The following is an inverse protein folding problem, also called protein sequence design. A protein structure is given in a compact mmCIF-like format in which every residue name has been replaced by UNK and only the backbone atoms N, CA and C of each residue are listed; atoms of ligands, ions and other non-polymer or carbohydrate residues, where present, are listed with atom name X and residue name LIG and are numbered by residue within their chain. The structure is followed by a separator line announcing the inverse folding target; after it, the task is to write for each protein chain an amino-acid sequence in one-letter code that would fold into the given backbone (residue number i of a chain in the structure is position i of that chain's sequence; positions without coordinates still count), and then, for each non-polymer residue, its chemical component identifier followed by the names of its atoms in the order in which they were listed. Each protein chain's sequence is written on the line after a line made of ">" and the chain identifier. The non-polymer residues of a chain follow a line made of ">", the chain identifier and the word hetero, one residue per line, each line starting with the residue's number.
data_IF_573420872025
#
_entry.id   IF_573420872025
#
_cell.length_a   1.000
_cell.length_b   1.000
_cell.length_c   1.000
_cell.angle_alpha   90.00
_cell.angle_beta   90.00
_cell.angle_gamma   90.00
#
_symmetry.space_group_name_H-M   'P 1'
#
loop_
_entity.id
_entity.type
_entity.pdbx_description
1 polymer ?
#
# COMPACT_ATOMS: atom_id res chain seq x y z
N UNK A 1 4.68 9.12 0.46
CA UNK A 1 3.57 9.48 0.66
C UNK A 1 2.88 8.29 1.81
N UNK A 2 2.62 7.56 1.64
CA UNK A 2 2.18 6.08 1.94
C UNK A 2 2.61 6.23 3.82
N UNK A 3 4.54 6.56 3.97
CA UNK A 3 4.71 6.43 5.12
C UNK A 3 4.04 7.64 6.28
N UNK A 4 3.84 9.02 5.74
CA UNK A 4 3.57 9.63 6.48
C UNK A 4 1.89 9.27 5.94
N UNK A 5 1.07 8.81 5.82
CA UNK A 5 -0.29 8.27 6.01
C UNK A 5 -0.66 7.76 7.25
N UNK A 6 0.94 6.51 7.18
CA UNK A 6 0.68 5.77 8.11
C UNK A 6 0.62 6.28 9.45
N UNK A 7 2.08 7.56 10.05
CA UNK A 7 1.83 8.17 10.92
C UNK A 7 0.46 9.00 11.24
N UNK A 8 -0.06 9.41 10.38
CA UNK A 8 -0.88 10.62 10.34
C UNK A 8 -1.84 9.87 11.00
N UNK A 9 -2.07 8.58 10.52
CA UNK A 9 -3.98 7.62 11.01
C UNK A 9 -3.26 7.30 12.70
N UNK A 10 -1.76 7.13 12.76
CA UNK A 10 -1.65 6.69 13.86
C UNK A 10 -1.72 7.81 15.23
N UNK A 11 -1.74 8.95 14.90
CA UNK A 11 -1.36 10.26 15.38
C UNK A 11 -2.98 10.66 15.87
N UNK A 12 -3.73 10.17 14.44
CA UNK A 12 -5.55 10.39 14.64
C UNK A 12 -6.34 9.17 16.14
N UNK A 13 -5.35 8.02 16.03
CA UNK A 13 -5.70 7.10 17.41
C UNK A 13 -5.92 6.16 16.34
N UNK A 14 -5.85 5.58 15.37
CA UNK A 14 -6.02 4.74 14.74
C UNK A 14 -4.94 3.48 15.53
N UNK A 15 -5.35 2.18 15.74
CA UNK A 15 -4.67 1.82 16.77
C UNK A 15 -3.82 0.43 16.11
N UNK A 16 -4.37 -0.28 14.77
CA UNK A 16 -4.24 -1.65 13.65
C UNK A 16 -3.71 -1.09 12.90
N UNK A 17 -2.81 -1.45 11.83
CA UNK A 17 -2.20 -0.56 11.03
C UNK A 17 -1.34 -1.83 9.87
N UNK A 18 -2.15 -2.24 8.85
CA UNK A 18 -1.28 -2.86 7.55
C UNK A 18 -0.64 -2.10 6.64
N UNK A 19 0.69 -2.31 6.60
CA UNK A 19 1.82 -1.35 6.02
C UNK A 19 2.00 -2.31 5.04
N UNK A 20 1.39 -2.12 3.43
CA UNK A 20 1.52 -3.14 2.26
C UNK A 20 2.69 -2.48 0.93
N UNK A 21 3.78 -3.40 0.84
CA UNK A 21 4.17 -3.06 -0.75
C UNK A 21 5.74 -3.78 -0.84
N UNK A 22 6.11 -3.58 -1.69
CA UNK A 22 7.69 -4.45 -2.41
C UNK A 22 8.57 -4.45 -1.59
N UNK A 23 8.87 -3.01 -1.05
CA UNK A 23 10.39 -3.08 -0.47
C UNK A 23 10.13 -3.35 1.01
N UNK A 24 10.63 -4.31 1.30
CA UNK A 24 10.51 -4.58 2.92
C UNK A 24 11.39 -3.79 3.50
N UNK A 25 12.66 -3.18 3.05
CA UNK A 25 13.56 -2.30 3.99
C UNK A 25 12.40 -1.05 4.29
N UNK A 26 11.55 -0.53 3.61
CA UNK A 26 11.19 0.99 3.26
C UNK A 26 9.87 0.50 4.63
N UNK A 27 9.49 -0.73 4.57
CA UNK A 27 7.70 -1.28 5.37
C UNK A 27 8.57 -0.90 6.56
N UNK A 28 9.60 -1.84 6.92
CA UNK A 28 10.08 -1.88 8.38
C UNK A 28 11.02 -0.73 8.78
N UNK A 29 11.09 0.30 7.87
CA UNK A 29 11.67 1.51 8.27
C UNK A 29 10.41 2.56 8.83
N UNK A 30 9.26 1.97 8.23
CA UNK A 30 8.03 2.58 8.07
C UNK A 30 7.75 2.62 10.36
N UNK A 31 7.71 0.88 10.54
CA UNK A 31 7.15 0.12 11.54
C UNK A 31 7.89 0.30 12.54
N UNK A 32 9.73 0.77 12.34
CA UNK A 32 9.92 0.96 13.62
C UNK A 32 10.02 2.61 13.89
N UNK A 33 9.31 3.47 12.83
CA UNK A 33 8.95 4.81 13.34
C UNK A 33 8.12 5.29 13.93
N UNK A 34 6.58 4.14 13.73
CA UNK A 34 5.24 3.83 13.83
C UNK A 34 5.53 3.49 16.04
N UNK A 35 6.25 2.28 16.06
CA UNK A 35 6.53 1.84 17.40
C UNK A 35 7.65 3.20 18.05
N UNK A 36 8.53 3.73 17.61
CA UNK A 36 8.82 4.76 18.49
C UNK A 36 7.85 5.72 19.08
N UNK A 37 6.94 6.05 18.22
CA UNK A 37 6.34 7.42 18.50
C UNK A 37 4.66 6.98 18.38
N UNK A 38 4.53 5.84 18.59
CA UNK A 38 2.84 5.41 18.35
C UNK A 38 3.39 3.70 19.33
N UNK A 39 3.67 3.92 20.58
CA UNK A 39 3.61 2.21 21.16
C UNK A 39 2.68 1.37 21.25
N UNK A 40 1.27 1.89 21.01
CA UNK A 40 0.06 1.31 21.42
C UNK A 40 -0.04 0.99 19.90
N UNK A 41 0.23 1.50 18.80
CA UNK A 41 -0.32 1.12 17.07
C UNK A 41 0.05 -0.29 17.30
N UNK A 42 -0.57 -1.40 17.01
CA UNK A 42 -0.08 -2.53 16.03
C UNK A 42 0.44 -2.37 14.81
N UNK A 43 1.29 -2.94 14.20
CA UNK A 43 1.89 -2.87 12.96
C UNK A 43 1.98 -4.36 12.54
N UNK A 44 1.26 -4.95 11.10
CA UNK A 44 1.42 -5.74 10.03
C UNK A 44 2.30 -5.43 8.94
N UNK A 45 3.18 -6.03 8.45
CA UNK A 45 3.77 -5.72 7.52
C UNK A 45 3.33 -7.25 6.35
N UNK A 46 2.84 -6.50 4.99
CA UNK A 46 2.58 -7.50 3.89
C UNK A 46 2.71 -7.25 2.87
N UNK A 47 3.73 -8.23 2.44
CA UNK A 47 4.13 -8.23 0.92
C UNK A 47 3.04 -7.96 0.04
N UNK A 48 3.21 -6.70 -0.81
CA UNK A 48 2.13 -7.19 -1.89
C UNK A 48 2.88 -5.95 -3.21
N UNK A 49 2.40 -6.81 -4.45
CA UNK A 49 2.26 -6.08 -5.72
C UNK A 49 0.74 -5.26 -5.66
N UNK A 50 1.07 -3.98 -5.89
CA UNK A 50 -0.28 -3.51 -6.52
C UNK A 50 -0.85 -3.99 -8.08
N UNK A 51 0.26 -4.54 -8.49
CA UNK A 51 0.30 -4.73 -9.98
C UNK A 51 -0.67 -6.44 -10.29
N UNK A 52 -0.21 -6.63 -9.21
CA UNK A 52 -0.63 -8.26 -9.16
C UNK A 52 -2.03 -8.17 -8.95
N UNK A 53 -3.43 -9.04 -8.87
CA UNK A 53 -4.45 -8.83 -8.21
C UNK A 53 -4.35 -10.15 -7.31
N UNK A 54 -4.01 -11.03 -7.66
CA UNK A 54 -3.74 -12.23 -6.44
C UNK A 54 -2.71 -11.86 -5.53
N UNK A 55 -1.81 -11.17 -5.68
CA UNK A 55 -0.93 -10.41 -4.45
C UNK A 55 -1.60 -9.40 -3.48
N UNK A 56 -2.73 -8.99 -3.98
CA UNK A 56 -3.77 -8.12 -3.03
C UNK A 56 -4.43 -8.75 -2.40
N UNK A 57 -5.07 -9.51 -3.35
CA UNK A 57 -6.34 -10.43 -2.61
C UNK A 57 -5.86 -11.25 -1.41
N UNK A 58 -4.86 -12.06 -1.88
CA UNK A 58 -3.54 -12.28 -0.45
C UNK A 58 -3.36 -11.92 0.69
N UNK A 59 -3.04 -10.43 0.04
CA UNK A 59 -2.71 -9.29 1.51
C UNK A 59 -3.73 -8.76 2.25
N UNK A 60 -5.03 -8.94 1.39
CA UNK A 60 -6.34 -8.49 1.88
C UNK A 60 -6.75 -9.82 3.16
N UNK A 61 -6.99 -10.40 2.37
CA UNK A 61 -7.29 -11.38 3.56
C UNK A 61 -6.14 -11.72 4.64
N UNK A 62 -4.94 -11.84 4.30
CA UNK A 62 -4.16 -11.84 5.95
C UNK A 62 -4.69 -11.09 6.49
N UNK A 63 -5.05 -9.71 6.09
CA UNK A 63 -5.19 -8.72 7.04
C UNK A 63 -6.42 -8.47 7.75
N UNK A 64 -6.87 -9.33 6.92
CA UNK A 64 -8.87 -9.32 7.44
C UNK A 64 -8.50 -10.59 8.48
N UNK A 65 -7.79 -11.39 8.30
CA UNK A 65 -7.55 -12.56 9.32
C UNK A 65 -7.26 -11.88 10.45
N UNK A 66 -6.18 -11.44 10.47
CA UNK A 66 -5.17 -11.04 11.63
C UNK A 66 -5.77 -9.82 12.85
N UNK A 67 -6.96 -8.56 11.90
CA UNK A 67 -7.14 -7.50 12.35
C UNK A 67 -8.43 -7.74 12.30
N UNK A 68 -9.92 -9.13 11.97
CA UNK A 68 -11.02 -9.47 11.67
C UNK A 68 -11.57 -8.53 10.72
N UNK A 69 -11.62 -7.09 10.64
CA UNK A 69 -11.90 -5.89 9.29
C UNK A 69 -10.85 -5.31 8.97
N UNK A 70 -11.32 -4.58 7.81
CA UNK A 70 -10.48 -3.59 7.45
C UNK A 70 -11.88 -2.07 7.03
N UNK A 71 -11.11 -0.78 7.50
CA UNK A 71 -11.76 -0.17 8.07
C UNK A 71 -11.67 1.04 6.39
N UNK A 72 -10.18 0.96 6.34
CA UNK A 72 -9.94 2.11 5.22
C UNK A 72 -8.92 1.22 5.27
N UNK A 73 -8.67 2.02 3.29
CA UNK A 73 -7.27 1.49 2.30
C UNK A 73 -7.03 2.67 2.12
N UNK A 74 -5.80 2.76 2.00
CA UNK A 74 -4.78 3.96 1.24
C UNK A 74 -4.22 3.56 0.08
N UNK A 75 -4.27 4.17 -1.33
CA UNK A 75 -3.40 3.78 -2.08
C UNK A 75 -2.52 4.64 -2.59
N UNK A 76 -1.71 4.15 -2.13
CA UNK A 76 -0.17 4.61 -1.86
C UNK A 76 1.11 4.85 -3.02
N UNK A 77 0.88 3.53 -3.52
CA UNK A 77 1.80 3.22 -4.55
C UNK A 77 1.52 3.91 -5.98
N UNK A 78 2.56 3.88 -6.87
CA UNK A 78 2.83 4.58 -7.81
C UNK A 78 4.09 4.89 -7.90
N UNK A 79 3.88 4.94 -9.39
CA UNK A 79 5.60 4.98 -10.00
C UNK A 79 5.42 6.52 -11.03
N UNK A 80 6.57 7.43 -10.96
CA UNK A 80 6.35 8.38 -12.25
C UNK A 80 6.52 7.89 -13.83
N UNK A 81 7.00 6.62 -13.86
CA UNK A 81 7.35 5.64 -15.28
C UNK A 81 8.66 6.29 -16.18
N UNK A 82 9.48 5.88 -16.94
CA UNK A 82 10.33 6.19 -17.84
C UNK A 82 9.85 7.86 -18.23
N UNK A 83 10.40 9.01 -18.24
CA UNK A 83 10.35 9.85 -18.68
C UNK A 83 10.73 9.80 -20.60
N UNK A 84 9.47 10.05 -21.63
CA UNK A 84 9.70 9.67 -22.96
C UNK A 84 9.27 11.51 -23.29
N UNK A 85 9.70 11.87 -24.42
CA UNK A 85 8.47 12.72 -25.14
C UNK A 85 7.51 11.71 -25.47
N UNK A 86 6.44 12.61 -25.07
CA UNK A 86 4.87 12.12 -25.53
C UNK A 86 4.50 11.02 -26.56
N UNK A 87 4.95 11.19 -27.91
CA UNK A 87 5.04 10.53 -29.05
C UNK A 87 5.81 9.69 -29.24
N UNK A 88 6.88 9.42 -27.84
CA UNK A 88 8.37 8.32 -27.76
C UNK A 88 7.94 7.32 -27.25
N UNK A 89 6.88 7.74 -26.10
CA UNK A 89 6.86 6.73 -25.14
C UNK A 89 6.39 5.17 -25.84
N UNK A 90 7.40 4.46 -25.37
CA UNK A 90 6.34 2.87 -25.63
C UNK A 90 5.16 2.36 -25.08
N UNK A 91 4.32 2.06 -25.67
CA UNK A 91 3.25 1.16 -24.87
C UNK A 91 3.76 0.65 -23.82
N UNK A 92 4.59 -0.37 -23.63
CA UNK A 92 5.12 -1.18 -22.50
C UNK A 92 5.61 -0.27 -21.41
N UNK A 93 6.05 0.82 -21.23
CA UNK A 93 6.34 1.85 -20.46
C UNK A 93 4.69 2.24 -19.53
N UNK A 94 4.14 2.91 -20.67
CA UNK A 94 2.21 3.85 -20.79
C UNK A 94 1.75 2.62 -19.46
N UNK A 95 1.63 1.27 -20.46
CA UNK A 95 0.84 0.14 -19.54
C UNK A 95 0.84 -0.18 -18.23
N UNK A 96 2.50 -0.36 -17.69
CA UNK A 96 3.11 -0.44 -16.82
C UNK A 96 2.96 0.88 -16.05
N UNK A 97 2.99 2.32 -16.27
CA UNK A 97 2.75 3.01 -15.39
C UNK A 97 1.07 3.01 -15.02
N UNK A 98 -0.02 2.36 -15.75
CA UNK A 98 -1.70 2.40 -15.59
C UNK A 98 -1.54 1.32 -14.73
N UNK A 99 -0.81 0.06 -14.86
CA UNK A 99 -0.80 -1.03 -13.63
C UNK A 99 -0.75 -0.62 -12.60
N UNK A 100 0.64 -0.27 -12.29
CA UNK A 100 1.12 0.45 -10.78
C UNK A 100 -0.06 1.46 -10.26
N UNK A 101 -0.49 2.67 -11.11
CA UNK A 101 -1.09 3.45 -10.31
C UNK A 101 -2.43 3.50 -10.80
N UNK A 102 -2.82 3.19 -11.27
CA UNK A 102 -4.74 2.60 -12.00
C UNK A 102 -5.33 1.41 -11.29
N UNK A 103 -4.19 0.36 -11.50
CA UNK A 103 -5.05 -0.99 -10.56
C UNK A 103 -5.12 -1.74 -9.25
N UNK A 104 -4.24 -0.80 -8.78
CA UNK A 104 -4.06 -0.99 -7.04
C UNK A 104 -5.43 -0.20 -6.73
N UNK A 105 -5.98 1.32 -7.44
CA UNK A 105 -7.42 1.57 -7.08
C UNK A 105 -8.69 0.64 -7.24
N UNK A 106 -8.25 -0.22 -8.26
CA UNK A 106 -9.45 -0.97 -8.61
C UNK A 106 -9.54 -1.93 -8.11
N UNK A 107 -8.54 -2.31 -7.59
CA UNK A 107 -8.74 -4.30 -6.41
C UNK A 107 -8.65 -3.74 -5.43
N UNK A 108 -8.67 -2.89 -4.42
CA UNK A 108 -8.85 -2.52 -3.09
C UNK A 108 -9.99 -1.26 -2.95
N UNK A 109 -10.88 -1.51 -3.92
CA UNK A 109 -12.31 -1.39 -3.72
C UNK A 109 -13.12 -2.31 -3.58
N UNK A 110 -12.77 -3.44 -3.40
CA UNK A 110 -13.35 -4.73 -3.13
C UNK A 110 -13.61 -5.12 -1.33
N UNK A 111 -14.47 -4.74 -1.05
CA UNK A 111 -15.14 -5.05 -0.14
C UNK A 111 -14.60 -4.81 1.48
N UNK A 112 -14.85 -3.29 1.88
CA UNK A 112 -15.37 -3.35 3.59
C UNK A 112 -16.60 -3.44 3.42
N UNK A 113 -17.03 -4.39 3.77
CA UNK A 113 -18.72 -4.77 4.62
C UNK A 113 -17.90 -5.32 6.07
#
# INVERSE_FOLDING_TARGET
>A
IGKGVALAFARCGVKRLALLGLEAKGLESTRSQLELNYPNVETILEPADVSDESSIQNAINRVATDFERIDYGVNCAGIEGARFLTHKMPLENWQKAIDINQMGAGSNLWHCE
#
